data_IF_678739220205
#
_entry.id   IF_678739220205
#
_cell.length_a   1.000
_cell.length_b   1.000
_cell.length_c   1.000
_cell.angle_alpha   90.00
_cell.angle_beta   90.00
_cell.angle_gamma   90.00
#
_symmetry.space_group_name_H-M   'P 1'
#
loop_
_entity.id
_entity.type
_entity.pdbx_description
1 polymer ?
#
# COMPACT_ATOMS: atom_id res chain seq x y z
N UNK A 1 16.30 1.61 -11.49
CA UNK A 1 16.47 1.82 -10.13
C UNK A 1 18.12 1.14 -9.57
N UNK A 2 19.01 1.97 -9.35
CA UNK A 2 20.00 1.49 -9.49
C UNK A 2 20.26 0.79 -7.83
N UNK A 3 21.22 0.01 -7.64
CA UNK A 3 21.70 -0.94 -6.04
C UNK A 3 20.30 -0.97 -5.16
N UNK A 4 18.78 -1.53 -6.54
CA UNK A 4 18.03 -2.47 -5.63
C UNK A 4 18.30 -3.93 -6.70
N UNK A 5 18.03 -5.25 -5.80
CA UNK A 5 18.30 -6.00 -5.87
C UNK A 5 16.97 -7.16 -6.59
N UNK A 6 16.74 -8.39 -6.89
CA UNK A 6 15.55 -8.96 -6.73
C UNK A 6 14.82 -9.51 -5.59
N UNK A 7 15.91 -9.68 -4.64
CA UNK A 7 15.84 -9.79 -3.26
C UNK A 7 14.91 -8.64 -2.56
N UNK A 8 15.20 -7.47 -2.83
CA UNK A 8 14.63 -6.07 -2.25
C UNK A 8 13.86 -5.32 -3.00
N UNK A 9 13.40 -5.73 -3.85
CA UNK A 9 12.00 -5.70 -4.90
C UNK A 9 10.91 -4.67 -4.29
N UNK A 10 10.61 -5.38 -2.62
CA UNK A 10 9.44 -4.96 -2.45
C UNK A 10 9.43 -3.27 -2.19
N UNK A 11 10.65 -2.34 -1.64
CA UNK A 11 10.95 -1.40 -1.20
C UNK A 11 10.28 -0.27 -2.66
N UNK A 12 10.26 -0.87 -3.87
CA UNK A 12 9.69 -0.31 -4.65
C UNK A 12 8.24 -0.17 -4.49
N UNK A 13 7.56 -1.08 -4.15
CA UNK A 13 6.09 -1.09 -3.95
C UNK A 13 5.84 -0.13 -2.32
N UNK A 14 6.96 -0.17 -1.33
CA UNK A 14 6.65 0.43 0.00
C UNK A 14 6.90 2.34 -0.68
N UNK A 15 7.65 2.55 -1.78
CA UNK A 15 7.96 3.98 -2.22
C UNK A 15 6.44 4.35 -3.13
N UNK A 16 5.79 3.73 -3.71
CA UNK A 16 4.70 3.82 -4.34
C UNK A 16 3.33 3.73 -3.73
N UNK A 17 3.08 3.26 -2.88
CA UNK A 17 2.32 3.26 -1.86
C UNK A 17 2.60 4.45 -0.77
N UNK A 18 3.62 4.67 -0.40
CA UNK A 18 3.81 6.01 0.38
C UNK A 18 3.78 7.02 -0.28
N UNK A 19 4.36 7.17 -1.56
CA UNK A 19 4.31 8.59 -2.54
C UNK A 19 2.34 8.69 -2.61
N UNK A 20 1.79 7.61 -3.26
CA UNK A 20 0.43 8.00 -2.93
C UNK A 20 -0.16 8.58 -1.88
N UNK A 21 0.39 8.31 -0.43
CA UNK A 21 -0.50 8.54 0.50
C UNK A 21 -0.22 9.72 0.81
N UNK A 22 1.29 10.23 0.98
CA UNK A 22 1.80 11.70 1.11
C UNK A 22 1.15 12.25 0.23
N UNK A 23 0.78 12.27 -1.04
CA UNK A 23 -0.30 13.36 -2.12
C UNK A 23 -1.30 13.20 -1.08
N UNK A 24 -1.76 11.97 -1.22
CA UNK A 24 -3.62 11.98 -0.29
C UNK A 24 -3.51 12.80 0.84
N UNK A 25 -2.33 12.96 1.70
CA UNK A 25 -2.67 13.27 3.16
C UNK A 25 -2.61 15.20 2.84
N UNK A 26 -2.26 15.46 1.64
CA UNK A 26 -2.44 16.94 1.27
C UNK A 26 -4.56 17.52 1.55
N UNK A 27 -4.68 15.93 1.08
CA UNK A 27 -6.30 16.39 0.52
C UNK A 27 -7.16 16.04 1.94
N UNK A 28 -6.96 15.01 2.64
CA UNK A 28 -7.49 14.39 3.71
C UNK A 28 -6.73 13.39 4.41
N UNK A 29 -7.59 13.08 5.65
CA UNK A 29 -6.61 12.51 6.66
C UNK A 29 -7.25 10.71 6.27
N UNK A 30 -7.07 10.10 7.61
CA UNK A 30 -7.49 8.67 7.05
C UNK A 30 -6.73 7.58 6.34
N UNK A 31 -5.72 7.92 5.53
CA UNK A 31 -5.02 7.18 4.70
C UNK A 31 -4.02 6.37 5.35
N UNK A 32 -4.40 5.06 4.70
CA UNK A 32 -3.40 3.87 5.03
C UNK A 32 -3.34 2.76 3.81
N UNK A 33 -2.38 1.99 3.78
CA UNK A 33 -1.77 1.35 2.87
C UNK A 33 -2.14 -0.44 3.31
N UNK A 34 -2.88 -0.62 1.99
CA UNK A 34 -2.88 -2.32 2.70
C UNK A 34 -2.66 -3.01 1.83
N UNK A 35 -1.47 -3.43 2.60
CA UNK A 35 -0.65 -4.73 1.53
C UNK A 35 -1.41 -5.86 0.47
N UNK A 36 -0.79 -5.80 -0.16
CA UNK A 36 0.91 -5.48 -0.63
C UNK A 36 1.02 -4.06 -1.12
N UNK A 37 -0.41 -3.34 -1.67
CA UNK A 37 0.15 -2.45 -2.95
C UNK A 37 -1.71 -1.82 -3.32
N UNK A 38 -2.26 -1.90 -2.08
CA UNK A 38 -3.48 -0.55 -2.63
C UNK A 38 -3.35 -0.08 -1.16
N UNK A 39 -4.14 1.76 -1.71
CA UNK A 39 -4.30 2.91 -0.45
C UNK A 39 -5.31 2.44 -0.22
N UNK A 40 -5.96 3.08 1.14
CA UNK A 40 -7.39 2.98 1.52
C UNK A 40 -7.50 4.89 2.48
N UNK A 41 -8.30 4.91 2.30
CA UNK A 41 -9.47 5.81 3.19
C UNK A 41 -9.82 5.07 3.72
N UNK A 42 -9.65 5.09 5.38
CA UNK A 42 -10.21 4.47 6.17
C UNK A 42 -10.72 2.63 5.71
N UNK A 43 -12.10 2.09 5.62
CA UNK A 43 -12.32 0.49 5.19
C UNK A 43 -12.61 0.71 3.93
N UNK A 44 -12.18 1.60 3.18
CA UNK A 44 -12.60 2.19 1.38
C UNK A 44 -11.48 1.98 0.45
N UNK A 45 -11.33 0.99 -0.50
CA UNK A 45 -10.39 1.60 -1.34
C UNK A 45 -9.94 2.38 -2.50
N UNK A 46 -9.07 3.56 -2.22
CA UNK A 46 -8.72 4.98 -3.22
C UNK A 46 -7.86 4.55 -4.34
N UNK A 47 -7.35 3.46 -4.28
CA UNK A 47 -5.75 3.28 -4.97
C UNK A 47 -5.50 1.78 -5.69
N UNK A 48 -5.29 0.96 -6.23
CA UNK A 48 -4.94 0.09 -6.59
C UNK A 48 -3.44 0.68 -7.13
N UNK A 49 -2.33 -0.71 -6.89
CA UNK A 49 -1.07 -0.66 -8.03
C UNK A 49 -0.64 -1.85 -8.71
N UNK A 50 0.33 -1.63 -9.16
CA UNK A 50 0.55 -2.95 -10.11
C UNK A 50 2.47 -2.84 -10.34
N UNK A 51 3.18 -3.65 -10.46
CA UNK A 51 4.72 -3.31 -10.25
C UNK A 51 5.02 -4.83 -11.22
N UNK A 52 5.81 -4.37 -12.35
CA UNK A 52 6.54 -5.57 -12.99
C UNK A 52 7.67 -4.77 -13.10
N UNK A 53 8.85 -6.09 -12.75
CA UNK A 53 10.16 -5.69 -12.96
C UNK A 53 10.74 -6.11 -13.89
N UNK A 54 11.97 -5.95 -14.53
CA UNK A 54 12.94 -6.10 -15.45
C UNK A 54 14.01 -6.51 -14.79
N UNK A 55 14.82 -7.38 -14.85
CA UNK A 55 15.85 -7.75 -13.76
C UNK A 55 17.21 -8.36 -15.25
N UNK A 56 18.41 -7.21 -14.71
CA UNK A 56 19.40 -7.63 -15.40
C UNK A 56 20.75 -8.08 -14.61
N UNK A 57 20.41 -9.53 -14.32
CA UNK A 57 21.40 -10.80 -13.38
C UNK A 57 20.50 -10.34 -12.24
N UNK A 58 21.04 -10.04 -10.85
CA UNK A 58 20.14 -10.46 -9.92
C UNK A 58 19.64 -8.37 -9.45
N UNK A 59 20.23 -8.13 -10.16
CA UNK A 59 19.33 -6.23 -10.44
C UNK A 59 18.21 -6.21 -11.00
N UNK A 60 17.56 -5.60 -10.20
CA UNK A 60 16.61 -4.48 -11.41
C UNK A 60 16.85 -3.34 -11.81
N UNK A 61 16.59 -3.51 -13.69
CA UNK A 61 16.96 -2.81 -14.45
C UNK A 61 16.04 -1.51 -14.85
N UNK A 62 14.63 -1.99 -14.44
CA UNK A 62 13.78 -1.20 -14.95
C UNK A 62 12.54 -1.92 -14.22
N UNK A 63 11.72 -1.18 -13.40
CA UNK A 63 10.31 -0.91 -13.01
C UNK A 63 9.44 -0.44 -13.88
N UNK A 64 8.08 -1.22 -14.09
CA UNK A 64 7.03 -0.49 -14.81
C UNK A 64 5.91 -0.72 -13.50
N UNK A 65 5.36 0.79 -13.40
CA UNK A 65 4.26 0.95 -12.17
C UNK A 65 2.81 1.25 -12.53
N UNK A 66 2.03 0.72 -12.37
CA UNK A 66 0.70 1.03 -12.83
C UNK A 66 -0.04 1.39 -11.61
N UNK A 67 -0.75 2.96 -11.57
CA UNK A 67 -1.46 2.93 -10.39
C UNK A 67 -3.04 3.98 -10.78
N UNK A 68 -3.97 3.15 -10.28
CA UNK A 68 -5.29 3.28 -10.19
C UNK A 68 -5.72 3.87 -9.32
N UNK A 69 -5.11 5.54 -9.23
CA UNK A 69 -5.97 5.99 -8.43
C UNK A 69 -7.62 6.98 -8.60
N UNK A 70 -8.55 6.83 -8.02
CA UNK A 70 -9.41 7.21 -7.89
C UNK A 70 -9.54 8.78 -7.77
N UNK A 71 -9.42 9.36 -8.37
CA UNK A 71 -9.54 11.10 -8.15
C UNK A 71 -11.04 11.65 -8.39
N UNK A 72 -12.09 11.24 -9.53
CA UNK A 72 -12.97 12.45 -10.05
C UNK A 72 -14.16 11.55 -9.77
N UNK A 73 -14.19 10.37 -9.95
CA UNK A 73 -15.48 9.37 -9.87
C UNK A 73 -16.45 10.11 -9.16
N UNK A 74 -17.54 10.18 -9.53
CA UNK A 74 -18.93 9.83 -8.95
C UNK A 74 -19.38 8.63 -8.32
N UNK A 75 -19.55 7.72 -9.20
CA UNK A 75 -20.31 6.61 -8.99
C UNK A 75 -19.03 5.43 -9.76
N UNK A 76 -19.20 4.59 -8.52
CA UNK A 76 -18.43 3.01 -9.24
C UNK A 76 -19.43 2.23 -10.33
N UNK A 77 -18.79 1.72 -11.15
CA UNK A 77 -19.32 0.64 -11.90
C UNK A 77 -18.35 -1.26 -11.63
N UNK A 78 -18.93 -1.92 -11.39
CA UNK A 78 -18.28 -3.13 -11.01
C UNK A 78 -18.10 -3.79 -9.69
N UNK A 79 -16.89 -4.83 -9.83
CA UNK A 79 -17.35 -5.54 -8.08
C UNK A 79 -16.34 -5.17 -7.27
N UNK A 80 -15.19 -3.90 -7.49
CA UNK A 80 -14.32 -3.75 -6.63
C UNK A 80 -15.15 -3.81 -5.29
N UNK A 81 -14.42 -4.18 -4.10
CA UNK A 81 -15.13 -4.12 -3.15
C UNK A 81 -14.75 -2.42 -2.29
N UNK A 82 -16.12 -1.93 -2.03
CA UNK A 82 -15.88 -0.76 -0.97
C UNK A 82 -15.12 0.76 -1.89
N UNK A 83 -14.98 0.87 -3.03
CA UNK A 83 -13.96 1.72 -3.63
C UNK A 83 -14.99 3.00 -3.58
N UNK A 84 -13.84 4.05 -3.24
CA UNK A 84 -13.93 5.78 -2.97
C UNK A 84 -13.40 6.19 -4.10
N UNK A 85 -13.50 7.58 -4.09
CA UNK A 85 -12.56 8.51 -4.85
C UNK A 85 -12.53 9.61 -4.32
N UNK A 86 -11.26 10.41 -4.40
CA UNK A 86 -10.95 11.99 -3.52
C UNK A 86 -11.99 12.66 -3.60
N UNK A 87 -12.69 12.58 -4.55
CA UNK A 87 -13.68 13.53 -4.95
C UNK A 87 -15.05 13.51 -3.98
N UNK A 88 -14.99 12.06 -3.68
CA UNK A 88 -16.61 11.48 -2.80
C UNK A 88 -15.52 11.98 -1.72
N UNK A 89 -14.70 11.83 -1.27
CA UNK A 89 -14.10 12.13 0.28
C UNK A 89 -14.27 13.56 0.48
N UNK A 90 -13.76 14.85 -0.03
CA UNK A 90 -13.77 15.93 0.12
C UNK A 90 -14.79 16.56 -0.36
N UNK A 91 -15.76 16.18 -1.33
CA UNK A 91 -16.93 16.97 -1.80
C UNK A 91 -16.70 17.79 -3.03
N UNK A 92 -15.52 17.69 -3.47
CA UNK A 92 -15.35 18.35 -4.78
C UNK A 92 -14.17 17.51 -5.42
N UNK A 93 -14.14 18.29 -7.35
CA UNK A 93 -13.26 17.66 -8.31
C UNK A 93 -11.82 18.32 -7.57
N UNK A 94 -10.46 17.88 -8.11
CA UNK A 94 -9.18 17.81 -7.86
C UNK A 94 -8.68 18.10 -9.60
N UNK A 95 -7.95 18.69 -9.33
CA UNK A 95 -7.32 18.83 -10.93
C UNK A 95 -6.23 17.58 -11.09
N UNK A 96 -6.23 16.95 -11.75
CA UNK A 96 -5.36 15.45 -12.23
C UNK A 96 -3.90 15.69 -12.16
N UNK A 97 -3.77 16.85 -13.06
CA UNK A 97 -2.57 17.53 -13.18
C UNK A 97 -1.60 17.70 -12.19
N UNK A 98 -2.29 18.29 -11.39
CA UNK A 98 -1.83 18.92 -9.76
C UNK A 98 -1.29 17.86 -8.82
N UNK A 99 -2.49 16.74 -9.02
CA UNK A 99 -2.14 15.24 -8.07
C UNK A 99 -1.26 14.63 -8.57
N UNK A 100 -0.99 14.69 -10.21
CA UNK A 100 0.38 13.83 -10.16
C UNK A 100 0.94 14.44 -10.27
N UNK A 101 1.80 15.94 -10.30
CA UNK A 101 2.83 16.68 -10.01
C UNK A 101 3.10 16.26 -8.32
N UNK A 102 2.52 16.08 -7.63
CA UNK A 102 2.44 16.05 -6.25
C UNK A 102 2.86 14.25 -6.11
N UNK A 103 2.36 13.57 -6.62
CA UNK A 103 2.85 12.10 -6.67
C UNK A 103 3.99 12.27 -7.12
N UNK A 104 4.56 12.61 -8.29
CA UNK A 104 5.54 12.59 -9.45
C UNK A 104 6.88 13.01 -7.97
N UNK A 105 6.56 14.32 -7.64
CA UNK A 105 7.71 14.70 -6.65
C UNK A 105 7.83 13.94 -5.18
N UNK A 106 6.79 13.28 -4.88
CA UNK A 106 6.71 12.70 -3.80
C UNK A 106 7.61 11.13 -4.13
N UNK A 107 7.60 10.65 -5.65
CA UNK A 107 8.13 9.17 -5.65
C UNK A 107 9.43 9.34 -6.06
N UNK A 108 9.82 10.49 -6.50
CA UNK A 108 11.05 11.03 -7.06
C UNK A 108 12.04 11.38 -5.68
N UNK A 109 11.27 12.23 -4.94
CA UNK A 109 12.41 12.09 -3.37
C UNK A 109 12.17 10.86 -2.59
N UNK A 110 11.57 10.08 -2.28
CA UNK A 110 11.49 8.41 -1.81
C UNK A 110 12.81 7.96 -2.88
N UNK A 111 12.60 7.30 -4.05
CA UNK A 111 13.05 6.71 -4.66
C UNK A 111 15.01 7.25 -4.55
N UNK A 112 14.82 8.82 -4.50
CA UNK A 112 16.07 8.96 -4.40
C UNK A 112 16.71 9.05 -2.92
N UNK A 113 15.80 8.96 -1.86
CA UNK A 113 16.31 8.83 -0.75
C UNK A 113 16.80 7.68 0.04
N UNK A 114 16.53 6.48 -1.13
CA UNK A 114 16.53 4.81 -0.79
C UNK A 114 17.82 4.30 -1.39
N UNK A 115 17.68 5.68 -2.29
CA UNK A 115 19.33 5.00 -3.34
C UNK A 115 20.62 5.65 -3.56
N UNK A 116 21.27 6.53 -2.40
CA UNK A 116 22.36 6.99 -2.08
C UNK A 116 23.94 6.29 -2.27
N UNK A 117 24.55 6.62 -2.93
CA UNK A 117 26.26 5.68 -3.61
C UNK A 117 26.54 5.32 -2.13
N UNK A 118 26.58 5.74 -0.93
CA UNK A 118 26.89 4.80 0.41
C UNK A 118 26.28 4.26 0.66
N UNK A 119 26.73 2.76 0.83
CA UNK A 119 25.98 1.73 1.79
C UNK A 119 25.22 1.80 2.95
N UNK A 120 25.72 2.63 3.68
CA UNK A 120 25.25 2.34 5.58
C UNK A 120 24.10 3.92 5.30
N UNK A 121 24.36 4.46 4.33
CA UNK A 121 23.39 5.66 4.34
C UNK A 121 22.25 5.21 3.58
N UNK A 122 22.55 4.20 2.68
CA UNK A 122 21.06 3.88 1.74
C UNK A 122 20.47 2.36 2.84
N UNK A 123 21.12 1.92 3.82
CA UNK A 123 20.72 0.87 4.37
C UNK A 123 19.74 1.76 5.78
N UNK A 124 20.41 2.75 5.92
CA UNK A 124 19.34 3.17 7.28
C UNK A 124 18.33 4.29 6.35
N UNK A 125 18.16 4.70 5.40
CA UNK A 125 17.17 5.24 4.70
C UNK A 125 16.31 4.53 4.58
N UNK A 126 16.50 3.12 3.75
CA UNK A 126 15.46 1.50 3.20
C UNK A 126 15.47 1.58 4.69
N UNK A 127 15.76 1.57 5.99
CA UNK A 127 15.12 1.37 6.96
C UNK A 127 13.96 2.61 7.97
N UNK A 128 14.29 3.59 7.20
CA UNK A 128 13.51 4.62 8.22
C UNK A 128 12.14 4.77 6.74
N UNK A 129 12.56 4.08 6.09
CA UNK A 129 11.35 4.15 4.23
C UNK A 129 10.37 3.21 5.26
N UNK A 130 10.79 2.02 5.19
CA UNK A 130 10.05 0.42 5.47
C UNK A 130 9.40 1.12 7.36
N UNK A 131 10.01 1.26 8.07
CA UNK A 131 9.71 1.78 9.12
C UNK A 131 8.01 2.79 8.72
N UNK A 132 8.62 3.38 8.32
CA UNK A 132 6.92 4.77 7.94
C UNK A 132 6.08 3.93 7.25
N UNK A 133 6.17 2.98 6.09
CA UNK A 133 5.46 2.06 5.51
C UNK A 133 4.58 0.85 6.65
N UNK A 134 5.18 0.34 7.23
CA UNK A 134 4.55 -0.25 8.71
C UNK A 134 3.94 0.40 9.79
N UNK A 135 3.97 1.84 9.80
CA UNK A 135 3.05 2.80 10.68
C UNK A 135 1.62 2.71 9.78
N UNK A 136 1.92 3.04 8.50
CA UNK A 136 0.67 3.10 7.67
C UNK A 136 -0.14 2.18 7.06
N UNK A 137 0.54 0.95 7.38
CA UNK A 137 -0.31 -0.19 7.19
C UNK A 137 -1.51 -0.23 7.76
N UNK A 138 -2.99 -0.67 6.84
CA UNK A 138 -3.84 -1.00 7.57
C UNK A 138 -4.03 -1.73 8.39
N UNK A 139 -5.14 -2.24 9.39
CA UNK A 139 -4.92 -2.84 10.25
C UNK A 139 -3.76 -2.99 11.01
N UNK A 140 -2.67 -2.20 11.00
CA UNK A 140 -1.57 -1.94 11.80
C UNK A 140 -1.78 -2.03 13.75
N UNK A 141 -3.11 -1.51 13.83
CA UNK A 141 -2.90 -1.49 15.29
C UNK A 141 -4.09 -2.45 15.94
N UNK A 142 -3.59 -3.55 16.84
CA UNK A 142 -4.48 -4.29 17.39
C UNK A 142 -4.40 -5.64 16.20
N UNK A 143 -5.44 -6.68 16.66
CA UNK A 143 -5.64 -7.77 16.12
C UNK A 143 -7.07 -7.92 15.15
N UNK A 144 -6.75 -7.86 14.09
CA UNK A 144 -7.68 -8.14 12.48
C UNK A 144 -7.88 -9.85 12.66
N UNK A 145 -9.16 -9.51 11.73
CA UNK A 145 -9.59 -10.86 10.92
C UNK A 145 -8.87 -11.05 9.65
N UNK A 146 -8.58 -12.28 9.29
CA UNK A 146 -8.10 -12.79 8.15
C UNK A 146 -8.56 -13.86 7.67
N UNK A 147 -8.19 -14.39 6.17
CA UNK A 147 -8.50 -15.35 5.45
C UNK A 147 -7.80 -16.39 5.35
N UNK A 148 -6.77 -17.35 5.92
CA UNK A 148 -5.74 -18.29 4.97
C UNK A 148 -7.06 -18.54 3.54
N UNK A 149 -6.26 -18.55 2.37
CA UNK A 149 -7.11 -18.60 1.05
C UNK A 149 -6.97 -20.03 0.93
N UNK A 150 -6.02 -20.73 1.19
CA UNK A 150 -5.91 -22.06 1.03
C UNK A 150 -6.57 -23.05 1.45
N UNK A 151 -6.71 -23.32 3.06
CA UNK A 151 -8.03 -23.54 3.78
C UNK A 151 -9.34 -22.89 3.68
N UNK A 152 -9.51 -21.40 3.69
CA UNK A 152 -10.68 -20.69 3.73
C UNK A 152 -10.74 -20.54 5.31
N UNK A 153 -10.16 -21.04 6.04
CA UNK A 153 -10.04 -20.78 7.75
C UNK A 153 -9.84 -18.80 8.27
N UNK A 154 -10.71 -18.64 8.64
CA UNK A 154 -11.01 -17.12 9.32
C UNK A 154 -10.22 -17.11 10.83
N UNK A 155 -8.83 -16.23 11.12
CA UNK A 155 -8.30 -16.09 12.29
C UNK A 155 -8.01 -14.95 12.29
N UNK A 156 -7.84 -14.45 13.52
CA UNK A 156 -6.94 -13.21 14.20
C UNK A 156 -5.64 -13.29 14.46
N UNK A 157 -5.11 -12.42 13.83
CA UNK A 157 -3.60 -11.40 13.77
C UNK A 157 -3.45 -10.52 14.10
N UNK A 158 -2.04 -10.09 14.42
CA UNK A 158 -1.52 -8.90 14.40
C UNK A 158 -0.33 -8.79 13.30
N UNK A 159 -0.39 -7.84 12.38
CA UNK A 159 0.67 -7.35 11.85
C UNK A 159 2.10 -7.53 12.39
N UNK A 160 2.89 -8.12 12.32
CA UNK A 160 4.40 -8.28 12.77
C UNK A 160 5.38 -7.14 11.52
N UNK A 161 5.43 -8.24 10.30
CA UNK A 161 6.45 -7.19 9.38
C UNK A 161 6.53 -7.47 7.96
N UNK A 162 6.71 -6.91 7.28
CA UNK A 162 6.67 -7.39 5.56
C UNK A 162 8.07 -7.35 5.27
N UNK A 163 8.60 -8.76 4.92
CA UNK A 163 10.03 -8.96 4.57
C UNK A 163 10.80 -7.85 3.14
N UNK A 164 11.64 -7.89 2.98
CA UNK A 164 12.03 -7.66 1.45
C UNK A 164 11.83 -7.94 0.67
N UNK A 165 11.30 -8.97 0.55
CA UNK A 165 10.62 -9.94 -0.51
C UNK A 165 9.01 -9.55 -1.05
N UNK A 166 9.00 -8.76 0.03
CA UNK A 166 7.18 -8.94 0.43
C UNK A 166 6.12 -9.85 1.28
N UNK A 167 6.92 -10.79 1.34
CA UNK A 167 6.59 -11.71 2.29
C UNK A 167 5.57 -10.90 3.45
N UNK A 168 4.76 -10.59 3.88
CA UNK A 168 3.79 -10.53 5.47
C UNK A 168 3.88 -11.29 6.41
N UNK A 169 4.42 -11.10 7.58
CA UNK A 169 4.32 -11.71 8.70
C UNK A 169 2.95 -11.31 9.55
N UNK A 170 2.27 -12.47 10.12
CA UNK A 170 0.86 -12.08 11.08
C UNK A 170 1.62 -13.13 12.23
N UNK A 171 1.24 -12.33 13.72
CA UNK A 171 1.12 -13.15 14.74
C UNK A 171 -0.80 -13.27 14.97
N UNK A 172 -0.96 -14.64 15.23
CA UNK A 172 -2.07 -15.07 16.02
C UNK A 172 -1.86 -14.66 16.83
N UNK A 173 -3.39 -14.87 17.54
CA UNK A 173 -3.92 -14.44 18.33
C UNK A 173 -2.82 -14.94 20.12
N UNK A 174 -2.70 -16.70 19.46
CA UNK A 174 -2.26 -17.82 20.51
C UNK A 174 -1.28 -17.49 20.13
N UNK A 175 0.00 -16.32 19.50
CA UNK A 175 1.42 -16.06 19.50
C UNK A 175 2.55 -16.97 18.12
N UNK A 176 1.49 -18.02 17.41
CA UNK A 176 2.05 -18.37 16.06
C UNK A 176 2.23 -17.26 14.86
N UNK A 177 3.69 -17.28 14.11
CA UNK A 177 3.97 -16.57 13.75
C UNK A 177 3.26 -17.49 11.92
N UNK A 178 2.96 -16.90 11.18
CA UNK A 178 2.89 -17.24 9.76
C UNK A 178 3.00 -16.13 8.81
N UNK A 179 3.84 -16.65 7.49
CA UNK A 179 4.61 -15.95 6.77
C UNK A 179 3.12 -16.07 5.11
N UNK A 180 2.76 -15.16 4.88
CA UNK A 180 2.01 -15.11 3.48
C UNK A 180 2.41 -14.00 2.22
N UNK A 181 2.27 -15.01 1.63
CA UNK A 181 2.68 -14.45 0.11
C UNK A 181 1.46 -13.60 -0.73
N UNK A 182 1.54 -13.00 -1.51
CA UNK A 182 0.33 -12.18 -1.96
C UNK A 182 -0.30 -13.32 -2.78
N UNK A 183 -1.70 -12.91 -2.08
CA UNK A 183 -3.24 -14.08 -2.14
C UNK A 183 -2.80 -14.84 -1.76
N UNK A 184 -1.97 -15.39 -0.52
CA UNK A 184 -2.25 -16.69 0.26
C UNK A 184 -2.92 -15.74 1.56
N UNK A 185 -3.30 -14.42 2.31
CA UNK A 185 -4.23 -14.42 2.81
C UNK A 185 -5.08 -13.10 2.36
N UNK A 186 -6.38 -13.33 2.71
CA UNK A 186 -6.86 -11.85 2.71
C UNK A 186 -7.67 -11.29 3.99
N UNK A 187 -7.59 -9.32 3.94
CA UNK A 187 -7.60 -9.42 5.06
C UNK A 187 -9.56 -8.91 5.10
N UNK A 188 -9.86 -9.37 5.80
CA UNK A 188 -11.45 -9.05 6.09
C UNK A 188 -12.18 -7.61 6.29
N UNK A 189 -12.70 -7.37 5.43
CA UNK A 189 -12.58 -5.74 5.49
C UNK A 189 -14.00 -5.19 5.73
N UNK A 190 -14.73 -4.81 6.81
CA UNK A 190 -16.05 -4.26 6.97
C UNK A 190 -16.24 -3.54 6.06
N UNK A 191 -17.70 -3.93 5.50
CA UNK A 191 -18.91 -3.80 4.83
C UNK A 191 -19.19 -2.51 5.17
N UNK A 192 -18.97 -1.02 4.53
CA UNK A 192 -19.48 -0.01 4.48
C UNK A 192 -21.14 0.62 5.14
N UNK A 193 -21.28 0.33 6.25
CA UNK A 193 -22.44 0.86 7.00
C UNK A 193 -23.24 1.40 5.59
N UNK A 194 -24.44 0.75 5.37
CA UNK A 194 -25.28 1.63 4.25
C UNK A 194 -26.14 2.68 5.49
N UNK A 195 -25.54 3.81 4.89
CA UNK A 195 -26.45 4.98 5.55
C UNK A 195 -27.62 4.91 5.29
N UNK A 196 -28.74 4.55 6.41
CA UNK A 196 -30.08 5.12 6.18
C UNK A 196 -30.07 6.10 5.13
N UNK A 197 -30.83 5.92 3.71
CA UNK A 197 -30.91 6.91 2.43
C UNK A 197 -32.10 7.91 3.22
N UNK A 198 -31.40 9.51 3.81
CA UNK A 198 -32.34 10.61 4.34
C UNK A 198 -33.18 10.40 3.00
N UNK A 199 -34.73 10.25 3.30
CA UNK A 199 -35.88 10.63 2.74
C UNK A 199 -36.29 12.04 3.12
#
# INVERSE_FOLDING_TARGET
PEHITAGEQFILSEIACLAVAHTLDAYTEGISVKWPNDVYHHDRKICGMLLRHTLSGAQISATLVGIGLNLNQKQFVGDAPNPVSLRQIIGRPVDREEVLCHFAHHFDRLLRAVTPPDPDERLAQRQRLHREYLRRLYHRDGAHDYVDTASGETFSAHIVDVAPTGQLTLRTTDGRLHHYHFKEVRFVVPLPTTAPAHV
#
